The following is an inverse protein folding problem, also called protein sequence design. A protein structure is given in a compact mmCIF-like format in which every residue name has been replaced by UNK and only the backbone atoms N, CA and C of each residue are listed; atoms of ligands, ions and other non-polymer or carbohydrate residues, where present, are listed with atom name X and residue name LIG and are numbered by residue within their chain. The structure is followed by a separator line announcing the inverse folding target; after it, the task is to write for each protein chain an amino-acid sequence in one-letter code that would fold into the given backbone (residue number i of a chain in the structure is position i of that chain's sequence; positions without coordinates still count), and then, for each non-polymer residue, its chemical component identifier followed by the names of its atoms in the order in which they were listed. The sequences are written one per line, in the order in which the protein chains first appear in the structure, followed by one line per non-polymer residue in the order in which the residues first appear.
data_IF_834770708820
#
_entry.id   IF_834770708820
#
_cell.length_a   1.000
_cell.length_b   1.000
_cell.length_c   1.000
_cell.angle_alpha   90.00
_cell.angle_beta   90.00
_cell.angle_gamma   90.00
#
_symmetry.space_group_name_H-M   'P 1'
#
loop_
_entity.id
_entity.type
_entity.pdbx_description
1 polymer ?
#
# COMPACT_ATOMS: atom_id res chain seq x y z
N UNK A 1 14.85 10.70 35.40
CA UNK A 1 15.41 9.51 34.27
C UNK A 1 13.80 8.57 34.44
N UNK A 2 13.90 8.45 33.32
CA UNK A 2 12.36 7.60 33.08
C UNK A 2 12.96 6.56 32.00
N UNK A 3 12.73 5.01 32.39
CA UNK A 3 13.31 3.53 32.73
C UNK A 3 11.98 3.41 30.91
N UNK A 4 13.04 2.93 30.03
CA UNK A 4 12.64 2.33 28.98
C UNK A 4 11.81 1.52 28.83
N UNK A 5 10.10 1.40 28.79
CA UNK A 5 9.02 0.44 28.38
C UNK A 5 9.63 -0.65 27.51
N UNK A 6 9.72 -1.79 27.93
CA UNK A 6 10.29 -3.02 26.99
C UNK A 6 8.69 -3.02 26.24
N UNK A 7 9.44 -3.13 25.01
CA UNK A 7 9.08 -3.49 23.79
C UNK A 7 7.98 -4.81 24.38
N UNK A 8 6.45 -5.50 23.74
CA UNK A 8 5.74 -6.41 24.15
C UNK A 8 6.82 -7.06 23.19
N UNK A 9 7.54 -8.71 23.09
CA UNK A 9 7.66 -9.63 22.74
C UNK A 9 6.78 -9.70 21.44
N UNK A 10 7.63 -9.91 20.14
CA UNK A 10 6.75 -10.09 18.55
C UNK A 10 6.17 -11.68 19.10
N UNK A 11 4.95 -11.81 18.84
CA UNK A 11 4.53 -13.19 18.80
C UNK A 11 4.44 -13.71 17.15
N UNK A 12 5.22 -14.36 17.26
CA UNK A 12 5.27 -15.09 16.00
C UNK A 12 3.48 -15.95 15.51
N UNK A 13 2.90 -15.43 14.73
CA UNK A 13 1.67 -15.74 14.47
C UNK A 13 2.44 -17.24 13.18
N UNK A 14 1.59 -18.63 14.14
CA UNK A 14 1.60 -19.69 12.86
C UNK A 14 0.40 -19.54 12.24
N UNK A 15 0.55 -19.83 10.65
CA UNK A 15 -0.71 -19.30 9.70
C UNK A 15 -0.81 -21.19 10.10
N UNK A 16 -1.78 -21.79 11.26
CA UNK A 16 -2.44 -22.60 11.38
C UNK A 16 -4.20 -22.40 10.45
N UNK A 17 -4.75 -23.11 9.94
CA UNK A 17 -6.39 -22.81 9.56
C UNK A 17 -7.09 -22.35 10.92
N UNK A 18 -7.40 -21.48 11.24
CA UNK A 18 -8.50 -20.74 12.22
C UNK A 18 -9.36 -21.95 12.71
N UNK A 19 -9.39 -23.02 13.72
CA UNK A 19 -10.85 -23.40 13.75
C UNK A 19 -10.56 -23.58 15.15
N UNK A 20 -11.94 -22.56 15.61
CA UNK A 20 -11.77 -21.82 16.80
C UNK A 20 -12.27 -21.98 18.41
N UNK A 21 -11.01 -23.34 18.82
CA UNK A 21 -10.62 -23.42 19.82
C UNK A 21 -9.65 -23.71 19.60
N UNK A 22 -8.60 -23.75 20.99
CA UNK A 22 -7.52 -23.97 21.92
C UNK A 22 -6.93 -22.80 22.52
N UNK A 23 -6.61 -22.82 23.46
CA UNK A 23 -6.44 -21.97 24.62
C UNK A 23 -4.23 -21.15 24.00
N UNK A 24 -4.19 -20.56 24.25
CA UNK A 24 -2.72 -19.69 24.35
C UNK A 24 -1.82 -20.45 25.05
N UNK A 25 -0.74 -21.18 24.64
CA UNK A 25 0.54 -21.17 25.24
C UNK A 25 1.26 -22.00 24.72
N UNK A 26 2.29 -21.33 23.84
CA UNK A 26 3.95 -21.47 24.01
C UNK A 26 4.47 -20.94 23.02
N UNK A 27 5.48 -20.25 23.04
CA UNK A 27 6.83 -20.19 23.23
C UNK A 27 7.37 -20.84 21.84
N UNK A 28 8.30 -19.74 21.58
CA UNK A 28 9.31 -19.85 20.86
C UNK A 28 10.75 -21.44 21.12
N UNK A 29 9.99 -21.97 21.06
CA UNK A 29 10.40 -23.43 21.47
C UNK A 29 12.26 -22.80 20.74
N UNK A 30 13.13 -23.26 21.29
CA UNK A 30 14.74 -23.17 20.98
C UNK A 30 14.76 -23.93 19.77
N UNK A 31 13.97 -25.37 19.58
CA UNK A 31 14.27 -25.99 18.56
C UNK A 31 13.93 -25.42 17.27
N UNK A 32 13.20 -24.56 16.80
CA UNK A 32 13.22 -24.18 15.21
C UNK A 32 14.07 -22.91 14.68
N UNK A 33 14.91 -23.22 14.78
CA UNK A 33 16.25 -22.69 13.87
C UNK A 33 16.55 -23.42 12.53
N UNK A 34 16.45 -22.81 11.80
CA UNK A 34 16.68 -23.14 10.41
C UNK A 34 18.19 -23.09 9.81
N UNK A 35 18.99 -24.14 9.58
CA UNK A 35 19.95 -24.41 8.97
C UNK A 35 20.19 -22.85 7.71
N UNK A 36 19.32 -23.03 7.09
CA UNK A 36 19.77 -21.89 5.89
C UNK A 36 18.13 -21.38 5.05
N UNK A 37 18.48 -20.65 4.51
CA UNK A 37 17.41 -19.82 3.59
C UNK A 37 16.31 -21.07 2.92
N UNK A 38 16.21 -22.29 2.24
CA UNK A 38 15.93 -23.15 2.05
C UNK A 38 15.45 -23.92 2.67
N UNK A 39 15.74 -24.10 3.61
CA UNK A 39 15.16 -25.04 5.04
C UNK A 39 13.60 -24.50 5.64
N UNK A 40 14.45 -22.75 5.77
CA UNK A 40 13.13 -21.97 5.82
C UNK A 40 12.02 -21.67 5.01
N UNK A 41 12.27 -21.41 3.75
CA UNK A 41 11.44 -21.37 2.54
C UNK A 41 10.40 -22.78 2.83
N UNK A 42 11.18 -23.91 2.29
CA UNK A 42 10.50 -25.00 2.46
C UNK A 42 9.37 -25.53 3.60
N UNK A 43 9.84 -25.01 4.71
CA UNK A 43 8.85 -25.32 5.74
C UNK A 43 7.89 -24.38 6.25
N UNK A 44 7.80 -23.11 5.34
CA UNK A 44 6.63 -22.13 5.12
C UNK A 44 5.73 -22.05 3.81
N UNK A 45 6.30 -22.34 2.86
CA UNK A 45 5.89 -22.76 1.13
C UNK A 45 5.47 -23.95 1.50
N UNK A 46 3.81 -24.13 1.67
CA UNK A 46 3.20 -25.05 1.10
C UNK A 46 3.10 -25.81 -0.59
N UNK A 47 3.41 -25.08 -1.20
CA UNK A 47 3.61 -24.94 -2.83
C UNK A 47 5.24 -25.35 -3.04
N UNK A 48 5.93 -25.99 -3.22
CA UNK A 48 7.25 -26.09 -3.62
C UNK A 48 7.27 -25.41 -5.31
N UNK A 49 6.60 -25.68 -5.81
CA UNK A 49 6.81 -25.07 -7.08
C UNK A 49 6.77 -23.50 -7.09
N UNK A 50 6.19 -22.88 -5.92
CA UNK A 50 6.07 -21.40 -6.09
C UNK A 50 7.20 -21.00 -4.96
N UNK A 51 8.04 -21.68 -4.28
CA UNK A 51 8.85 -21.94 -3.32
C UNK A 51 10.24 -20.77 -4.08
N UNK A 52 10.80 -19.82 -3.30
CA UNK A 52 11.91 -18.95 -3.68
C UNK A 52 12.69 -18.27 -2.61
N UNK A 53 13.92 -18.51 -2.78
CA UNK A 53 14.79 -18.84 -1.75
C UNK A 53 15.51 -17.16 -2.06
N UNK A 54 15.29 -16.32 -1.68
CA UNK A 54 15.67 -14.83 -1.83
C UNK A 54 17.10 -14.67 -0.83
N UNK A 55 18.34 -14.76 -1.36
CA UNK A 55 19.87 -14.16 -0.93
C UNK A 55 20.38 -13.28 -0.86
N UNK A 56 19.91 -12.38 -1.87
CA UNK A 56 20.51 -11.22 -2.09
C UNK A 56 19.04 -9.79 -2.63
N UNK A 57 19.24 -8.89 -1.85
CA UNK A 57 18.02 -7.86 -2.24
C UNK A 57 18.91 -6.73 -2.22
N UNK A 58 18.78 -6.05 -3.54
CA UNK A 58 18.90 -4.59 -3.98
C UNK A 58 18.02 -3.65 -2.81
N UNK A 59 18.62 -3.19 -2.04
CA UNK A 59 17.41 -1.77 -1.71
C UNK A 59 17.68 -0.81 -2.29
N UNK A 60 16.62 -0.04 -2.86
CA UNK A 60 16.48 0.73 -4.15
C UNK A 60 16.12 2.05 -3.12
N UNK A 61 16.26 2.45 -2.16
CA UNK A 61 16.09 3.80 -0.84
C UNK A 61 17.04 4.23 -0.42
N UNK A 62 17.23 4.97 0.29
CA UNK A 62 17.97 5.67 1.44
C UNK A 62 17.55 6.27 2.42
N UNK A 63 18.16 6.64 3.48
CA UNK A 63 17.87 7.77 4.42
C UNK A 63 17.88 6.34 5.59
N UNK A 64 16.92 6.63 6.55
CA UNK A 64 15.88 6.31 7.66
C UNK A 64 15.30 4.92 7.29
N UNK A 65 14.87 5.16 6.36
CA UNK A 65 13.61 3.85 5.53
C UNK A 65 15.20 2.49 5.12
N UNK A 66 16.07 2.76 4.65
CA UNK A 66 17.04 2.04 4.65
C UNK A 66 17.98 0.96 5.51
N UNK A 67 18.16 2.06 6.79
CA UNK A 67 18.67 1.76 8.07
C UNK A 67 17.40 0.56 8.63
N UNK A 68 16.28 1.21 8.72
CA UNK A 68 15.02 0.75 9.22
C UNK A 68 14.94 -1.12 8.78
N UNK A 69 14.69 -1.12 7.93
CA UNK A 69 15.01 -1.99 6.44
C UNK A 69 15.62 -3.32 7.24
N UNK A 70 17.53 -2.95 6.76
CA UNK A 70 18.40 -3.67 7.32
C UNK A 70 17.87 -4.13 8.28
N UNK A 71 18.19 -2.98 9.58
CA UNK A 71 17.93 -3.69 10.54
C UNK A 71 17.32 -4.32 10.78
N UNK A 72 15.71 -4.54 10.63
CA UNK A 72 14.62 -5.00 10.93
C UNK A 72 14.82 -6.75 10.34
N UNK A 73 15.10 -6.79 8.89
CA UNK A 73 15.50 -7.95 8.55
C UNK A 73 16.65 -8.93 9.46
N UNK A 74 17.73 -7.83 9.84
CA UNK A 74 19.29 -8.65 10.43
C UNK A 74 18.56 -9.48 11.45
N UNK A 75 17.51 -8.55 12.56
CA UNK A 75 17.70 -9.11 13.71
C UNK A 75 16.36 -10.81 13.79
N UNK A 76 15.57 -10.48 12.11
CA UNK A 76 15.28 -11.46 12.32
C UNK A 76 15.73 -13.01 12.10
N UNK A 77 16.63 -12.58 11.10
CA UNK A 77 18.02 -13.30 10.27
C UNK A 77 18.62 -13.86 11.57
N UNK A 78 19.42 -12.96 12.66
CA UNK A 78 19.68 -13.46 13.89
C UNK A 78 19.11 -14.50 14.73
N UNK A 79 17.56 -13.76 14.91
CA UNK A 79 16.75 -15.02 15.69
C UNK A 79 16.80 -16.64 14.88
N UNK A 80 16.31 -16.32 13.54
CA UNK A 80 15.99 -17.44 12.68
C UNK A 80 17.11 -18.63 12.41
N UNK A 81 17.90 -17.97 12.24
CA UNK A 81 19.44 -18.84 11.39
C UNK A 81 20.52 -18.34 12.42
N UNK A 82 20.53 -17.65 13.89
CA UNK A 82 22.10 -17.34 14.23
C UNK A 82 22.82 -16.64 13.01
N UNK A 83 22.61 -16.17 12.36
CA UNK A 83 23.31 -15.30 10.95
C UNK A 83 22.74 -14.32 10.21
N UNK A 84 22.92 -12.66 10.51
CA UNK A 84 22.41 -11.61 10.42
C UNK A 84 22.64 -11.61 8.98
N UNK A 85 23.72 -12.54 8.05
CA UNK A 85 24.57 -12.41 7.19
C UNK A 85 24.16 -13.35 5.75
N UNK A 86 23.18 -13.77 6.08
CA UNK A 86 22.71 -14.89 5.51
C UNK A 86 22.55 -14.44 3.89
N UNK A 87 21.63 -13.13 4.11
CA UNK A 87 20.81 -12.42 3.23
C UNK A 87 21.93 -11.47 2.69
N UNK A 88 22.43 -11.07 1.76
CA UNK A 88 23.10 -10.09 1.25
C UNK A 88 22.17 -8.56 0.84
N UNK A 89 22.80 -7.54 1.62
CA UNK A 89 21.87 -6.22 0.92
C UNK A 89 22.97 -5.37 0.10
N UNK A 90 22.61 -5.28 -0.85
CA UNK A 90 23.32 -4.41 -1.83
C UNK A 90 22.48 -2.86 -2.11
N UNK A 91 22.95 -1.84 -1.61
CA UNK A 91 22.19 -0.86 -1.46
C UNK A 91 22.97 0.22 -2.58
N UNK A 92 21.74 1.29 -3.29
CA UNK A 92 21.46 2.03 -4.07
C UNK A 92 22.64 3.12 -3.07
N UNK A 93 23.35 4.13 -3.55
CA UNK A 93 23.73 5.19 -2.89
C UNK A 93 24.22 6.53 -4.35
N UNK A 94 24.29 7.37 -3.54
CA UNK A 94 24.57 8.46 -4.72
C UNK A 94 26.09 9.17 -4.08
N UNK A 95 26.90 9.72 -4.75
CA UNK A 95 28.07 10.59 -3.93
C UNK A 95 27.98 11.35 -3.03
N UNK A 96 26.99 12.39 -3.05
CA UNK A 96 26.66 12.79 -1.88
C UNK A 96 26.16 12.18 -0.99
N UNK A 97 25.18 11.25 -0.45
CA UNK A 97 25.43 10.24 0.62
C UNK A 97 26.43 9.46 0.92
N UNK A 98 27.27 9.32 0.26
CA UNK A 98 28.99 8.43 0.47
C UNK A 98 29.61 9.68 1.21
N UNK A 99 29.71 11.43 0.75
CA UNK A 99 30.26 12.28 1.41
C UNK A 99 29.56 12.67 2.74
N UNK A 100 28.16 12.42 3.08
CA UNK A 100 27.47 12.78 4.10
C UNK A 100 27.97 11.84 5.01
N UNK A 101 28.03 10.38 4.51
CA UNK A 101 28.71 9.17 5.38
C UNK A 101 27.57 8.46 5.84
N UNK A 102 26.37 8.59 5.16
CA UNK A 102 24.90 7.90 5.20
C UNK A 102 24.89 6.75 6.03
N UNK A 103 24.04 6.82 7.02
CA UNK A 103 24.11 5.35 7.92
C UNK A 103 24.50 3.92 7.33
N UNK A 104 23.03 4.03 6.44
CA UNK A 104 22.82 2.92 5.87
C UNK A 104 23.90 1.97 5.11
N UNK A 105 24.93 3.15 4.41
CA UNK A 105 26.03 2.85 4.12
C UNK A 105 27.17 1.75 5.06
N UNK A 106 26.94 1.53 6.25
CA UNK A 106 27.80 0.75 6.79
C UNK A 106 27.56 -0.01 7.10
N UNK A 107 26.13 -0.44 6.93
CA UNK A 107 25.44 -1.91 7.18
C UNK A 107 24.90 -2.53 6.15
N UNK A 108 25.71 -2.17 5.02
CA UNK A 108 25.21 -2.75 3.69
C UNK A 108 26.50 -3.43 3.40
N UNK A 109 26.22 -4.73 1.84
CA UNK A 109 27.06 -5.87 2.00
C UNK A 109 28.09 -5.44 1.02
N UNK A 110 27.12 -4.48 0.06
CA UNK A 110 27.73 -4.24 -0.75
C UNK A 110 26.95 -2.37 -1.39
N UNK A 111 27.76 -1.87 -1.91
CA UNK A 111 27.35 -0.53 -2.35
C UNK A 111 27.35 -0.38 -3.95
N UNK A 112 26.47 0.08 -4.59
CA UNK A 112 26.03 0.38 -6.10
C UNK A 112 26.14 1.68 -5.93
N UNK A 113 26.88 2.68 -7.05
CA UNK A 113 26.59 3.92 -7.33
C UNK A 113 25.39 4.00 -8.42
N UNK A 114 24.52 5.07 -8.21
CA UNK A 114 23.61 5.54 -8.42
C UNK A 114 24.12 7.17 -9.18
N UNK A 115 23.46 7.58 -10.44
CA UNK A 115 23.45 9.53 -10.34
C UNK A 115 23.21 10.31 -9.62
N UNK A 116 24.47 11.19 -9.25
CA UNK A 116 23.57 12.22 -8.65
C UNK A 116 22.60 13.31 -9.10
N UNK A 117 21.92 14.20 -8.71
CA UNK A 117 21.22 15.24 -8.45
C UNK A 117 19.64 14.44 -8.35
N UNK A 118 18.45 15.42 -9.22
CA UNK A 118 17.45 15.34 -9.12
C UNK A 118 16.76 13.59 -9.14
N UNK A 119 15.78 12.95 -8.32
CA UNK A 119 14.95 11.87 -8.31
C UNK A 119 15.11 11.10 -9.31
N UNK A 120 14.68 11.59 -10.67
CA UNK A 120 14.21 11.15 -11.92
C UNK A 120 15.65 10.79 -12.52
N UNK A 121 16.58 11.03 -11.82
CA UNK A 121 17.92 10.63 -12.42
C UNK A 121 18.76 9.36 -11.24
N UNK A 122 18.03 8.74 -10.21
CA UNK A 122 18.27 8.10 -9.60
C UNK A 122 16.90 7.12 -8.84
N UNK A 123 16.66 7.76 -7.52
CA UNK A 123 15.52 6.64 -6.39
C UNK A 123 14.50 6.71 -6.90
N UNK A 124 13.25 7.42 -8.14
CA UNK A 124 12.63 7.65 -9.44
C UNK A 124 12.84 7.03 -10.92
N UNK A 125 14.09 6.82 -11.15
CA UNK A 125 14.59 6.04 -12.06
C UNK A 125 14.43 4.65 -12.22
N UNK A 126 13.51 4.26 -12.20
CA UNK A 126 12.34 2.81 -12.73
C UNK A 126 13.72 2.08 -13.98
N UNK A 127 14.04 2.66 -14.76
CA UNK A 127 15.16 1.85 -15.80
C UNK A 127 16.42 1.65 -15.36
N UNK A 128 17.15 2.51 -14.58
CA UNK A 128 18.52 2.16 -13.57
C UNK A 128 18.71 1.47 -12.63
N UNK A 129 17.26 1.73 -12.07
CA UNK A 129 17.16 0.50 -10.76
C UNK A 129 17.14 -1.05 -11.22
N UNK A 130 16.47 -1.10 -12.49
CA UNK A 130 16.32 -2.32 -13.24
C UNK A 130 17.78 -2.98 -13.62
N UNK A 131 18.36 -2.56 -14.35
CA UNK A 131 19.06 -2.26 -14.82
C UNK A 131 20.13 -2.71 -13.77
N UNK A 132 20.65 -2.23 -12.83
CA UNK A 132 21.68 -2.14 -11.69
C UNK A 132 21.31 -3.56 -10.90
N UNK A 133 19.67 -3.92 -10.83
CA UNK A 133 19.01 -4.84 -9.79
C UNK A 133 20.00 -6.19 -10.44
N UNK A 134 19.75 -6.14 -12.70
CA UNK A 134 20.13 -7.36 -12.88
C UNK A 134 21.84 -7.32 -13.53
N UNK A 135 22.23 -6.11 -13.48
CA UNK A 135 23.73 -6.25 -13.39
C UNK A 135 24.49 -6.63 -12.16
N UNK A 136 23.91 -6.87 -10.94
CA UNK A 136 24.24 -6.78 -9.52
C UNK A 136 23.64 -8.78 -9.01
N UNK A 137 22.99 -9.07 -10.13
CA UNK A 137 22.70 -10.53 -10.50
C UNK A 137 21.79 -10.41 -8.54
N UNK A 138 21.03 -9.81 -8.58
CA UNK A 138 19.83 -9.88 -7.26
C UNK A 138 18.45 -10.55 -7.06
N UNK A 139 18.26 -11.29 -6.12
CA UNK A 139 16.92 -12.37 -6.23
C UNK A 139 15.87 -11.23 -5.77
N UNK A 140 15.98 -10.09 -5.33
CA UNK A 140 14.38 -9.14 -4.78
C UNK A 140 15.06 -7.45 -4.96
N UNK A 141 14.76 -6.97 -5.01
CA UNK A 141 14.37 -4.80 -4.89
C UNK A 141 13.47 -5.10 -3.90
N UNK A 142 13.86 -4.49 -3.04
CA UNK A 142 13.01 -3.06 -2.19
C UNK A 142 12.96 -1.57 -2.34
N UNK A 143 12.25 -0.86 -2.93
CA UNK A 143 12.11 0.47 -3.35
C UNK A 143 11.53 1.35 -2.12
N UNK A 144 11.37 0.48 -1.08
CA UNK A 144 11.17 1.93 0.27
C UNK A 144 10.06 2.30 0.10
N UNK A 145 10.50 3.92 0.45
CA UNK A 145 9.43 4.66 0.74
C UNK A 145 9.44 5.84 -0.53
N UNK A 146 10.21 5.56 -1.44
CA UNK A 146 11.01 6.32 -2.85
C UNK A 146 9.79 6.21 -3.99
N UNK A 147 9.58 7.07 -4.82
CA UNK A 147 9.14 7.13 -5.65
C UNK A 147 8.71 6.00 -6.68
N UNK A 148 10.05 5.19 -7.08
CA UNK A 148 10.40 3.91 -7.86
C UNK A 148 9.32 2.99 -7.16
N UNK A 149 8.77 3.33 -6.29
CA UNK A 149 7.55 1.83 -4.95
C UNK A 149 5.86 1.93 -5.74
N UNK A 150 6.12 3.27 -6.19
CA UNK A 150 4.28 3.48 -6.59
C UNK A 150 4.67 3.17 -8.48
N UNK A 151 5.70 3.04 -8.71
CA UNK A 151 5.80 2.65 -10.23
C UNK A 151 5.40 1.39 -10.46
N UNK A 152 4.40 0.75 -11.23
CA UNK A 152 3.68 -0.06 -11.48
C UNK A 152 4.48 -1.49 -12.64
N UNK A 153 5.16 -0.14 -13.61
CA UNK A 153 6.21 -0.47 -14.34
C UNK A 153 7.79 -1.54 -13.69
N UNK A 154 8.09 -0.73 -12.39
CA UNK A 154 8.97 -1.56 -11.47
C UNK A 154 8.97 -2.79 -11.50
N UNK A 155 7.63 -3.37 -10.68
CA UNK A 155 7.60 -4.98 -10.32
C UNK A 155 7.64 -5.50 -11.54
N UNK A 156 6.87 -5.15 -12.78
CA UNK A 156 6.59 -5.75 -14.11
C UNK A 156 7.49 -6.25 -14.50
N UNK A 157 8.55 -5.24 -14.64
CA UNK A 157 9.98 -4.97 -15.40
C UNK A 157 10.60 -6.27 -14.94
N UNK A 158 10.65 -5.84 -13.29
CA UNK A 158 11.80 -7.12 -12.76
C UNK A 158 11.23 -8.66 -12.34
N UNK A 159 9.88 -8.55 -12.17
CA UNK A 159 9.04 -10.02 -12.98
C UNK A 159 9.34 -10.86 -13.97
N UNK A 160 9.68 -9.70 -14.96
CA UNK A 160 10.23 -10.54 -16.94
C UNK A 160 11.83 -11.11 -16.17
N UNK A 161 12.60 -10.54 -15.71
CA UNK A 161 13.65 -10.63 -14.86
C UNK A 161 13.84 -11.59 -14.27
N UNK A 162 12.89 -11.98 -13.95
CA UNK A 162 12.92 -13.25 -12.58
C UNK A 162 13.64 -12.84 -11.17
N UNK A 163 12.96 -11.41 -10.86
CA UNK A 163 14.08 -10.59 -10.03
C UNK A 163 12.35 -10.56 -8.90
N UNK A 164 12.42 -10.78 -7.85
CA UNK A 164 11.08 -10.40 -6.79
C UNK A 164 11.00 -8.78 -6.56
N UNK A 165 9.88 -7.98 -6.69
CA UNK A 165 9.70 -6.60 -6.12
C UNK A 165 8.60 -7.25 -4.52
N UNK A 166 9.72 -7.01 -3.61
CA UNK A 166 9.22 -7.15 -2.43
C UNK A 166 8.21 -5.48 -2.17
N UNK A 167 7.09 -5.93 -2.64
CA UNK A 167 5.81 -4.88 -2.48
C UNK A 167 4.53 -5.39 -3.26
N UNK A 168 3.19 -4.69 -3.82
CA UNK A 168 2.57 -5.43 -4.34
C UNK A 168 2.72 -5.72 -6.03
N UNK A 169 1.87 -6.74 -6.43
CA UNK A 169 2.02 -6.98 -8.00
C UNK A 169 2.09 -5.57 -9.00
N UNK A 170 2.14 -5.43 -10.18
CA UNK A 170 2.56 -4.62 -11.01
C UNK A 170 0.69 -4.45 -11.22
N UNK A 171 0.01 -5.03 -11.77
CA UNK A 171 -1.73 -5.12 -12.00
C UNK A 171 -2.59 -4.23 -10.56
N UNK A 172 -2.14 -4.60 -8.90
CA UNK A 172 -2.53 -4.13 -8.31
C UNK A 172 -2.21 -2.97 -8.09
N UNK A 173 -1.15 -2.52 -8.27
CA UNK A 173 -0.79 -0.90 -7.90
C UNK A 173 -1.18 0.08 -9.27
N UNK A 174 -1.23 -0.34 -10.53
CA UNK A 174 -2.20 -0.04 -11.31
C UNK A 174 -3.52 0.15 -11.14
N UNK A 175 -4.34 -0.83 -10.40
CA UNK A 175 -5.69 -0.80 -10.44
C UNK A 175 -5.98 0.30 -9.32
N UNK A 176 -5.14 0.49 -8.30
CA UNK A 176 -4.87 1.10 -6.79
C UNK A 176 -4.56 2.71 -7.27
N UNK A 177 -3.75 2.87 -7.98
CA UNK A 177 -2.94 4.12 -8.05
C UNK A 177 -3.90 5.54 -8.55
N UNK A 178 -5.32 4.86 -9.27
CA UNK A 178 -6.74 5.95 -9.69
C UNK A 178 -7.24 5.71 -9.04
N UNK A 179 -7.41 7.19 -8.26
CA UNK A 179 -8.91 7.52 -7.48
C UNK A 179 -10.27 7.09 -7.79
N UNK A 180 -10.47 6.85 -8.79
CA UNK A 180 -11.87 6.62 -9.45
C UNK A 180 -11.82 5.52 -9.28
N UNK A 181 -10.58 4.56 -10.19
CA UNK A 181 -11.00 3.04 -9.66
C UNK A 181 -10.94 2.84 -8.79
N UNK A 182 -10.15 3.13 -7.84
CA UNK A 182 -10.39 2.40 -6.16
C UNK A 182 -11.32 2.70 -5.96
N UNK A 183 -12.34 4.18 -5.86
CA UNK A 183 -13.51 3.81 -5.30
C UNK A 183 -14.21 3.06 -6.03
N UNK A 184 -14.49 2.75 -7.04
CA UNK A 184 -15.44 1.85 -7.57
C UNK A 184 -14.83 0.33 -7.06
N UNK A 185 -13.77 0.01 -7.49
CA UNK A 185 -13.77 -1.06 -6.36
C UNK A 185 -13.95 -1.32 -4.98
N UNK A 186 -13.81 -0.61 -4.60
CA UNK A 186 -14.42 -0.31 -3.09
C UNK A 186 -16.15 -0.86 -3.00
N UNK A 187 -16.70 0.33 -3.71
CA UNK A 187 -18.03 0.00 -3.96
C UNK A 187 -18.50 -1.30 -4.44
N UNK A 188 -18.05 -2.12 -5.40
CA UNK A 188 -18.15 -3.40 -5.99
C UNK A 188 -17.56 -4.51 -5.01
N UNK A 189 -16.96 -4.33 -4.02
CA UNK A 189 -16.54 -4.88 -2.54
C UNK A 189 -17.74 -4.67 -1.11
N UNK A 190 -18.40 -3.84 -1.86
CA UNK A 190 -19.35 -3.24 -0.91
C UNK A 190 -18.92 -2.45 0.42
N UNK A 191 -18.03 -2.29 0.73
CA UNK A 191 -17.23 -0.96 1.12
C UNK A 191 -18.41 0.40 1.09
N UNK A 192 -18.98 0.92 2.09
CA UNK A 192 -19.34 2.33 2.06
C UNK A 192 -18.71 3.32 1.92
N UNK A 193 -19.02 3.98 1.20
CA UNK A 193 -18.09 4.88 0.13
C UNK A 193 -19.08 6.38 0.32
N UNK A 194 -18.67 7.40 0.79
CA UNK A 194 -19.25 8.85 0.47
C UNK A 194 -19.56 9.18 -0.65
N UNK A 195 -20.81 9.61 -0.41
CA UNK A 195 -21.42 10.35 -1.80
C UNK A 195 -20.32 11.03 -2.79
N UNK A 196 -20.18 10.55 -3.81
CA UNK A 196 -19.68 10.90 -5.29
C UNK A 196 -19.84 10.80 -6.87
N UNK A 197 -19.35 11.54 -7.36
CA UNK A 197 -19.71 11.34 -8.87
C UNK A 197 -20.54 10.52 -9.55
N UNK A 198 -19.05 9.12 -9.23
CA UNK A 198 -19.34 7.75 -9.52
C UNK A 198 -20.15 6.69 -8.31
N UNK A 199 -20.74 7.34 -7.37
CA UNK A 199 -21.84 6.88 -6.15
C UNK A 199 -23.07 5.52 -6.95
N UNK A 200 -22.82 4.45 -6.16
CA UNK A 200 -23.17 3.32 -6.98
C UNK A 200 -22.70 2.61 -8.45
N UNK A 201 -21.82 2.78 -8.91
CA UNK A 201 -20.83 1.98 -9.78
C UNK A 201 -20.38 1.26 -9.20
N UNK A 202 -20.85 -0.05 -9.84
CA UNK A 202 -19.86 -1.27 -9.47
C UNK A 202 -19.71 -2.08 -11.34
N UNK A 203 -18.25 -2.90 -10.69
CA UNK A 203 -18.03 -3.53 -11.83
C UNK A 203 -18.53 -4.68 -11.67
N UNK A 204 -19.62 -5.07 -12.61
CA UNK A 204 -20.42 -6.54 -12.89
C UNK A 204 -19.51 -7.78 -13.22
N UNK A 205 -19.69 -8.66 -11.82
CA UNK A 205 -19.00 -9.85 -12.48
C UNK A 205 -19.24 -10.69 -13.70
N UNK A 206 -18.23 -10.07 -14.50
CA UNK A 206 -18.16 -10.99 -15.75
C UNK A 206 -18.17 -12.38 -15.10
N UNK A 207 -19.08 -13.39 -15.83
CA UNK A 207 -19.42 -14.54 -14.79
C UNK A 207 -18.19 -16.02 -15.50
N UNK A 208 -17.40 -15.78 -14.79
CA UNK A 208 -15.77 -16.30 -14.93
C UNK A 208 -15.88 -17.22 -13.60
N UNK A 209 -16.29 -18.81 -14.06
CA UNK A 209 -16.52 -19.13 -12.48
C UNK A 209 -15.98 -19.25 -11.74
N UNK A 210 -16.20 -19.43 -10.28
CA UNK A 210 -14.95 -19.81 -9.10
C UNK A 210 -13.72 -20.87 -9.63
N UNK A 211 -12.68 -20.36 -9.56
CA UNK A 211 -11.69 -21.15 -9.72
C UNK A 211 -11.72 -22.25 -8.25
N UNK A 212 -11.90 -23.45 -8.48
CA UNK A 212 -11.73 -24.34 -7.22
C UNK A 212 -10.70 -24.50 -6.44
N UNK A 213 -9.66 -23.81 -6.98
CA UNK A 213 -8.28 -23.71 -6.64
C UNK A 213 -7.73 -22.38 -5.37
N UNK A 214 -8.51 -22.11 -5.34
CA UNK A 214 -8.64 -20.60 -4.34
C UNK A 214 -8.18 -19.72 -4.47
N UNK A 215 -7.13 -19.51 -5.69
CA UNK A 215 -6.96 -18.33 -6.03
C UNK A 215 -7.99 -17.37 -6.63
N UNK A 216 -8.58 -16.77 -5.74
CA UNK A 216 -10.32 -16.32 -5.84
C UNK A 216 -9.74 -14.71 -5.96
N UNK A 217 -8.70 -14.19 -6.83
CA UNK A 217 -8.71 -13.05 -7.68
C UNK A 217 -9.20 -12.95 -8.71
N UNK A 218 -10.86 -12.90 -9.39
CA UNK A 218 -11.13 -12.71 -10.64
C UNK A 218 -10.34 -11.13 -10.99
N UNK A 219 -9.76 -11.34 -12.29
CA UNK A 219 -9.38 -10.01 -12.67
C UNK A 219 -10.56 -8.87 -12.69
N UNK A 220 -10.61 -8.15 -11.80
CA UNK A 220 -11.31 -6.66 -12.15
C UNK A 220 -10.84 -5.83 -12.69
N UNK A 221 -11.88 -5.67 -14.33
CA UNK A 221 -11.20 -5.13 -15.25
C UNK A 221 -12.43 -3.80 -15.06
N UNK A 222 -12.51 -3.04 -14.94
CA UNK A 222 -13.13 -1.34 -15.36
C UNK A 222 -13.09 -1.27 -16.57
N UNK A 223 -14.46 -1.36 -17.53
CA UNK A 223 -13.96 -0.79 -18.48
C UNK A 223 -14.00 0.43 -18.55
N UNK A 224 -13.84 1.30 -19.50
CA UNK A 224 -13.43 2.88 -20.10
C UNK A 224 -14.77 3.30 -20.07
N UNK A 225 -16.12 3.28 -20.13
CA UNK A 225 -17.08 3.15 -20.22
C UNK A 225 -17.62 3.36 -18.51
N UNK A 226 -17.28 2.37 -17.66
CA UNK A 226 -17.66 2.48 -16.73
C UNK A 226 -17.09 3.94 -15.77
N UNK A 227 -15.74 4.00 -15.73
CA UNK A 227 -14.72 5.28 -15.44
C UNK A 227 -15.12 6.16 -15.66
N UNK A 228 -15.61 6.14 -16.88
CA UNK A 228 -16.16 8.10 -17.57
C UNK A 228 -17.31 8.45 -16.90
N UNK A 229 -18.27 7.07 -16.56
CA UNK A 229 -19.92 7.89 -15.94
C UNK A 229 -18.93 8.48 -14.21
N UNK A 230 -17.80 8.04 -13.73
CA UNK A 230 -17.80 8.59 -12.48
C UNK A 230 -17.29 10.21 -12.72
N UNK A 231 -16.51 10.48 -14.20
CA UNK A 231 -15.56 11.78 -14.40
C UNK A 231 -17.01 13.51 -14.82
N UNK A 232 -16.27 13.97 -14.06
CA UNK A 232 -16.83 15.24 -14.49
C UNK A 232 -16.00 16.31 -15.08
N UNK A 233 -16.27 16.82 -16.93
CA UNK A 233 -15.45 17.57 -17.87
C UNK A 233 -15.63 18.75 -17.84
N UNK A 234 -16.90 19.23 -17.57
CA UNK A 234 -17.11 20.52 -16.86
C UNK A 234 -17.69 21.37 -15.56
N UNK A 235 -17.69 21.97 -15.46
CA UNK A 235 -18.66 22.63 -14.60
C UNK A 235 -19.94 22.44 -14.21
N UNK A 236 -20.86 22.49 -15.52
CA UNK A 236 -22.13 22.43 -15.86
C UNK A 236 -22.52 20.92 -15.65
N UNK A 237 -21.88 19.85 -16.27
CA UNK A 237 -21.76 18.61 -15.33
C UNK A 237 -21.62 18.14 -13.68
N UNK A 238 -20.50 19.32 -13.94
CA UNK A 238 -20.38 18.91 -11.90
C UNK A 238 -21.72 19.27 -11.60
N UNK A 239 -22.39 20.27 -11.57
CA UNK A 239 -23.84 20.60 -11.16
C UNK A 239 -24.90 19.46 -11.11
N UNK A 240 -24.66 18.86 -12.28
CA UNK A 240 -25.11 17.85 -12.48
C UNK A 240 -25.56 16.57 -11.72
N UNK A 241 -23.81 16.36 -11.40
CA UNK A 241 -23.64 15.15 -11.14
C UNK A 241 -23.46 15.35 -9.56
N UNK A 242 -23.36 16.98 -8.92
CA UNK A 242 -23.99 17.32 -7.60
C UNK A 242 -25.52 16.72 -6.79
N UNK A 243 -26.53 17.46 -8.29
CA UNK A 243 -27.84 16.73 -7.78
C UNK A 243 -27.94 16.01 -7.94
N UNK A 244 -27.94 14.76 -8.98
CA UNK A 244 -28.01 13.41 -9.11
C UNK A 244 -27.85 12.43 -8.02
N UNK A 245 -26.20 13.09 -7.25
CA UNK A 245 -25.56 11.90 -6.53
C UNK A 245 -25.82 12.70 -4.98
N UNK A 246 -26.49 13.70 -4.91
CA UNK A 246 -26.73 14.38 -3.87
C UNK A 246 -25.74 14.58 -2.51
N UNK A 247 -24.98 15.29 -2.89
CA UNK A 247 -23.98 16.03 -3.22
C UNK A 247 -23.71 17.38 -2.63
N UNK A 248 -23.69 17.27 -1.56
CA UNK A 248 -24.00 18.99 -1.11
C UNK A 248 -23.19 19.98 -0.66
N UNK A 249 -22.85 21.05 -0.32
CA UNK A 249 -21.56 21.64 -0.19
C UNK A 249 -21.17 21.02 1.40
N UNK A 250 -20.32 21.51 1.94
CA UNK A 250 -18.83 21.87 1.01
C UNK A 250 -18.54 20.21 -0.01
N UNK A 251 -18.21 20.78 -1.19
CA UNK A 251 -18.00 18.97 -1.79
C UNK A 251 -16.15 19.79 -2.41
N UNK A 252 -15.49 18.48 -2.67
CA UNK A 252 -14.28 18.20 -2.95
C UNK A 252 -14.27 18.31 -4.50
N UNK A 253 -13.56 19.17 -5.24
CA UNK A 253 -13.02 18.67 -6.50
C UNK A 253 -11.68 18.04 -6.39
N UNK A 254 -11.56 16.68 -7.12
CA UNK A 254 -10.62 16.04 -7.01
C UNK A 254 -10.17 15.61 -8.41
N UNK A 255 -8.56 15.72 -9.02
CA UNK A 255 -8.11 14.87 -9.81
C UNK A 255 -7.60 13.34 -9.72
N UNK A 256 -7.56 12.37 -10.54
CA UNK A 256 -7.52 10.77 -10.18
C UNK A 256 -6.41 10.66 -9.99
N UNK A 257 -5.14 11.66 -10.71
CA UNK A 257 -3.89 11.30 -10.51
C UNK A 257 -3.17 12.15 -10.31
N UNK A 258 -3.98 13.36 -9.13
CA UNK A 258 -3.39 13.98 -7.99
C UNK A 258 -2.69 13.45 -6.69
N UNK A 259 -1.36 14.13 -6.10
CA UNK A 259 -0.64 13.60 -4.94
C UNK A 259 -0.35 14.42 -4.68
N UNK A 260 -0.13 14.64 -3.39
CA UNK A 260 0.26 15.02 -2.51
C UNK A 260 -0.30 16.49 -1.91
N UNK A 261 -1.91 16.28 -2.41
CA UNK A 261 -3.03 17.76 -2.35
C UNK A 261 -2.77 18.70 -3.63
N UNK A 262 -2.12 18.16 -4.33
CA UNK A 262 -2.10 18.19 -5.99
C UNK A 262 -3.28 17.82 -6.23
N UNK A 263 -3.82 18.33 -7.49
CA UNK A 263 -5.52 18.40 -8.09
C UNK A 263 -6.42 17.87 -6.93
N UNK A 264 -6.50 19.22 -5.78
CA UNK A 264 -7.71 18.98 -4.72
C UNK A 264 -8.03 20.00 -4.57
N UNK A 265 -9.31 20.20 -4.35
CA UNK A 265 -10.11 21.50 -3.95
C UNK A 265 -11.39 21.01 -3.32
N UNK A 266 -11.12 22.29 -1.97
CA UNK A 266 -13.04 22.44 -1.43
C UNK A 266 -14.01 23.53 -1.97
N UNK A 267 -14.62 23.84 -1.99
CA UNK A 267 -15.82 24.58 -2.30
C UNK A 267 -16.82 24.34 -1.21
N UNK A 268 -16.95 25.57 -1.03
CA UNK A 268 -18.71 25.87 -0.15
C UNK A 268 -19.15 26.88 -0.85
N UNK A 269 -19.28 26.92 -1.83
CA UNK A 269 -20.09 28.00 -2.96
C UNK A 269 -19.88 27.73 -4.53
N UNK A 270 -21.22 27.96 -5.36
CA UNK A 270 -21.16 27.58 -6.41
C UNK A 270 -20.15 28.53 -7.14
N UNK A 271 -20.05 29.83 -6.74
CA UNK A 271 -18.44 30.82 -7.55
C UNK A 271 -17.20 30.13 -7.02
N UNK A 272 -17.19 29.46 -5.80
CA UNK A 272 -16.13 28.68 -5.66
C UNK A 272 -15.59 27.38 -6.46
N UNK A 273 -17.26 26.70 -6.56
CA UNK A 273 -16.92 25.41 -7.53
C UNK A 273 -16.13 25.39 -9.03
N UNK A 274 -17.15 26.82 -9.67
CA UNK A 274 -16.34 27.19 -10.73
C UNK A 274 -15.12 27.84 -10.68
N UNK A 275 -14.81 28.71 -9.78
CA UNK A 275 -13.38 28.85 -10.23
C UNK A 275 -12.12 27.78 -9.78
N UNK A 276 -12.76 27.41 -8.95
CA UNK A 276 -11.53 25.94 -8.58
C UNK A 276 -11.72 24.60 -9.30
N UNK A 277 -12.65 24.65 -10.36
CA UNK A 277 -12.46 23.31 -11.11
C UNK A 277 -11.68 23.91 -12.62
N UNK A 278 -11.52 24.86 -12.66
CA UNK A 278 -10.62 25.33 -13.78
C UNK A 278 -9.14 25.38 -13.14
N UNK A 279 -8.68 25.50 -11.86
CA UNK A 279 -7.41 25.49 -11.18
C UNK A 279 -7.33 24.09 -11.11
N UNK A 280 -8.05 23.02 -10.97
CA UNK A 280 -7.87 21.62 -10.55
C UNK A 280 -7.45 21.32 -12.10
N UNK A 281 -7.81 21.61 -12.93
CA UNK A 281 -7.71 20.78 -14.25
C UNK A 281 -5.81 21.42 -14.93
N UNK A 282 -5.80 22.54 -14.75
CA UNK A 282 -4.64 23.30 -14.34
C UNK A 282 -3.45 22.66 -13.75
N UNK A 283 -3.81 22.40 -12.66
CA UNK A 283 -2.87 21.99 -12.08
C UNK A 283 -2.35 20.63 -11.98
N UNK A 284 -3.32 19.40 -12.26
CA UNK A 284 -3.19 18.34 -13.07
C UNK A 284 -3.74 17.77 -14.63
N UNK A 285 -2.53 18.35 -15.69
CA UNK A 285 -3.33 18.31 -16.65
C UNK A 285 -3.46 16.79 -17.32
N UNK A 286 -4.70 16.40 -18.02
CA UNK A 286 -4.97 15.55 -18.75
C UNK A 286 -5.78 14.51 -17.74
N UNK A 287 -5.52 14.41 -16.08
CA UNK A 287 -6.24 13.50 -15.20
C UNK A 287 -7.49 14.24 -14.92
N UNK A 288 -8.43 12.85 -15.35
CA UNK A 288 -9.85 12.68 -15.03
C UNK A 288 -10.45 13.72 -13.72
N UNK A 289 -11.04 14.49 -13.54
CA UNK A 289 -11.86 15.03 -12.47
C UNK A 289 -13.41 13.87 -12.13
N UNK A 290 -13.10 14.28 -10.39
CA UNK A 290 -14.85 13.89 -10.16
C UNK A 290 -14.73 14.52 -8.74
N UNK A 291 -16.01 14.38 -8.11
CA UNK A 291 -16.82 15.68 -7.29
C UNK A 291 -16.75 14.28 -6.23
N UNK A 292 -16.64 14.87 -4.68
CA UNK A 292 -16.90 13.89 -4.06
C UNK A 292 -17.44 14.73 -2.56
N UNK A 293 -18.08 14.45 -1.58
CA UNK A 293 -19.02 14.77 -0.35
C UNK A 293 -17.21 15.67 0.53
N UNK A 294 -17.83 16.63 0.60
CA UNK A 294 -16.46 16.99 2.01
C UNK A 294 -17.06 16.71 3.41
N UNK A 295 -16.14 15.58 4.01
CA UNK A 295 -16.56 14.97 4.94
C UNK A 295 -16.03 16.59 6.22
N UNK A 296 -17.09 16.41 7.06
CA UNK A 296 -16.44 17.71 8.23
C UNK A 296 -16.80 16.71 9.92
N UNK A 297 -15.68 16.94 10.55
CA UNK A 297 -15.43 16.64 11.94
C UNK A 297 -15.24 14.87 11.79
N UNK A 298 -14.16 14.66 10.87
CA UNK A 298 -14.48 12.79 10.66
C UNK A 298 -12.89 12.59 10.87
N UNK A 299 -12.74 11.49 11.52
CA UNK A 299 -11.13 11.07 11.99
C UNK A 299 -10.86 10.17 10.57
N UNK A 300 -9.54 10.31 10.50
CA UNK A 300 -8.71 9.70 9.25
C UNK A 300 -8.25 8.67 9.74
N UNK A 301 -8.37 7.47 9.90
CA UNK A 301 -8.12 5.83 10.42
C UNK A 301 -7.41 5.09 8.97
N UNK A 302 -6.21 4.47 9.31
CA UNK A 302 -5.70 3.69 8.34
C UNK A 302 -5.61 2.02 9.16
N UNK A 303 -5.85 1.33 8.14
CA UNK A 303 -5.77 -0.27 8.21
C UNK A 303 -4.14 -0.84 7.94
N UNK A 304 -3.47 -0.97 8.36
CA UNK A 304 -1.97 -1.75 8.21
C UNK A 304 -2.50 -3.34 7.88
N UNK A 305 -2.15 -3.84 6.68
CA UNK A 305 -2.39 -5.07 6.31
C UNK A 305 -0.87 -5.61 5.78
N UNK A 306 -1.08 -7.06 6.20
CA UNK A 306 -0.25 -7.58 5.46
C UNK A 306 -1.15 -9.10 4.22
N UNK A 307 -1.01 -9.13 3.04
CA UNK A 307 -1.15 -9.95 2.11
C UNK A 307 0.20 -11.22 1.96
N UNK A 308 -0.17 -12.65 1.42
CA UNK A 308 0.55 -13.30 1.11
C UNK A 308 0.02 -13.66 -0.70
N UNK A 309 0.72 -14.65 -1.33
CA UNK A 309 0.62 -15.05 -2.61
C UNK A 309 -0.36 -16.21 -2.58
N UNK A 310 -0.53 -16.73 -1.84
CA UNK A 310 -1.89 -17.58 -1.61
C UNK A 310 -3.30 -17.18 -1.43
N UNK A 311 -3.39 -15.72 -1.56
CA UNK A 311 -4.39 -14.85 -0.84
C UNK A 311 -4.71 -14.66 0.79
N UNK A 312 -4.47 -14.94 1.23
CA UNK A 312 -4.31 -14.98 2.82
C UNK A 312 -3.88 -13.22 2.64
N UNK A 313 -4.61 -12.44 3.53
CA UNK A 313 -4.69 -10.66 4.22
C UNK A 313 -4.65 -10.74 5.27
N UNK A 314 -3.77 -10.34 6.47
CA UNK A 314 -4.37 -10.30 7.57
C UNK A 314 -3.88 -8.77 8.17
N UNK A 315 -5.47 -7.96 8.60
CA UNK A 315 -4.83 -6.94 9.38
C UNK A 315 -3.74 -6.90 10.61
N UNK A 316 -2.85 -5.60 10.66
CA UNK A 316 -1.70 -6.10 11.91
C UNK A 316 -2.39 -5.21 12.96
N UNK A 317 -2.78 -3.83 12.54
CA UNK A 317 -3.40 -2.55 13.67
C UNK A 317 -3.55 -1.48 12.55
N UNK A 318 -4.62 -0.56 13.82
CA UNK A 318 -5.20 0.51 13.40
C UNK A 318 -4.63 1.83 13.66
N UNK A 319 -4.11 2.57 12.68
CA UNK A 319 -3.44 4.36 13.20
C UNK A 319 -4.35 5.28 13.18
N UNK A 320 -4.30 6.54 13.91
CA UNK A 320 -5.48 7.57 13.64
C UNK A 320 -4.44 8.69 12.97
N UNK A 321 -4.34 9.02 11.67
CA UNK A 321 -4.03 9.89 10.92
C UNK A 321 -4.35 11.12 11.05
N UNK A 322 -5.54 11.60 11.47
CA UNK A 322 -6.19 12.57 11.80
C UNK A 322 -5.62 13.86 11.88
N UNK A 323 -4.23 13.39 12.82
CA UNK A 323 -3.39 14.41 12.81
C UNK A 323 -2.43 13.88 13.38
N UNK A 324 -1.71 14.86 12.38
CA UNK A 324 -0.25 14.58 11.88
C UNK A 324 0.87 15.33 11.79
N UNK A 325 2.22 14.92 12.55
CA UNK A 325 3.27 15.96 12.83
C UNK A 325 4.32 15.11 12.21
N UNK A 326 5.00 15.43 10.79
CA UNK A 326 6.30 15.13 10.58
C UNK A 326 6.07 12.85 10.25
N UNK A 327 5.02 12.67 9.95
CA UNK A 327 4.63 11.16 10.28
C UNK A 327 4.49 10.60 11.26
N UNK A 328 4.30 11.29 12.47
CA UNK A 328 4.28 11.16 14.05
C UNK A 328 2.60 10.87 14.16
N UNK A 329 1.76 9.78 14.22
CA UNK A 329 0.46 9.19 14.01
C UNK A 329 0.30 8.53 15.30
N UNK A 330 -1.10 8.44 15.74
CA UNK A 330 -1.60 7.95 16.96
C UNK A 330 -2.47 6.64 16.70
N UNK A 331 -1.80 6.32 18.28
CA UNK A 331 -3.11 4.79 18.27
C UNK A 331 -4.76 4.86 17.94
N UNK A 332 -5.06 4.34 17.05
CA UNK A 332 -6.61 4.03 16.78
C UNK A 332 -7.37 4.63 18.10
N UNK A 333 -8.12 6.06 18.32
CA UNK A 333 -9.20 5.63 19.52
C UNK A 333 -10.42 5.29 18.88
N UNK A 334 -10.50 4.62 17.92
CA UNK A 334 -11.74 4.30 17.41
C UNK A 334 -12.33 3.07 18.45
N UNK A 335 -13.68 2.62 18.89
CA UNK A 335 -14.39 1.62 19.37
C UNK A 335 -13.86 0.06 18.65
N UNK A 336 -13.48 -0.65 19.54
CA UNK A 336 -13.40 -2.10 18.79
C UNK A 336 -14.36 -2.69 18.30
N UNK A 337 -14.84 -2.52 18.07
CA UNK A 337 -16.34 -2.61 17.01
C UNK A 337 -16.10 -2.08 15.76
N UNK A 338 -15.85 -0.84 15.85
CA UNK A 338 -15.62 -0.01 14.81
C UNK A 338 -14.08 -0.27 14.27
N UNK A 339 -13.40 -0.76 15.13
CA UNK A 339 -11.62 -1.02 14.11
C UNK A 339 -11.71 -2.52 13.64
N UNK A 340 -12.63 -3.55 13.89
CA UNK A 340 -13.02 -4.48 13.45
C UNK A 340 -13.12 -4.11 12.05
N UNK A 341 -14.48 -3.84 12.22
CA UNK A 341 -15.32 -3.85 10.43
C UNK A 341 -14.20 -2.81 9.56
N UNK A 342 -13.62 -1.98 9.63
CA UNK A 342 -12.78 -1.03 9.46
C UNK A 342 -11.47 -2.33 9.52
N UNK A 343 -10.84 -3.31 9.82
CA UNK A 343 -10.02 -4.00 9.37
C UNK A 343 -10.79 -5.54 8.57
N UNK A 344 -11.97 -5.54 9.04
CA UNK A 344 -12.67 -6.57 7.90
C UNK A 344 -13.19 -5.56 6.31
N UNK A 345 -13.76 -4.60 6.29
CA UNK A 345 -13.77 -3.95 5.17
C UNK A 345 -12.46 -4.43 4.34
N UNK A 346 -10.85 -4.03 4.94
CA UNK A 346 -10.12 -3.60 4.20
C UNK A 346 -9.42 -5.11 3.87
N UNK A 347 -9.15 -6.04 4.71
CA UNK A 347 -8.63 -7.34 4.54
C UNK A 347 -10.15 -7.64 2.94
N UNK A 348 -11.10 -7.04 2.40
CA UNK A 348 -11.98 -7.55 1.95
C UNK A 348 -11.56 -6.99 0.57
N UNK A 349 -11.40 -5.54 0.99
CA UNK A 349 -10.73 -5.04 -0.08
C UNK A 349 -9.40 -5.77 -1.06
N UNK A 350 -8.23 -6.12 -0.09
CA UNK A 350 -7.44 -6.24 -0.59
C UNK A 350 -7.20 -8.18 -0.93
N UNK A 351 -7.97 -8.49 -0.32
CA UNK A 351 -8.06 -9.85 -1.18
C UNK A 351 -9.42 -9.82 -2.71
N UNK A 352 -10.05 -8.89 -3.03
CA UNK A 352 -10.37 -8.59 -3.71
C UNK A 352 -9.32 -8.35 -5.17
N UNK A 353 -8.79 -7.53 -4.77
CA UNK A 353 -7.78 -7.15 -5.62
C UNK A 353 -6.13 -7.87 -5.83
N UNK A 354 -6.29 -8.69 -5.17
CA UNK A 354 -5.07 -9.56 -5.09
C UNK A 354 -3.97 -8.78 -4.21
N UNK A 355 -4.01 -8.01 -3.29
CA UNK A 355 -3.04 -7.44 -2.99
C UNK A 355 -1.67 -8.18 -2.16
N UNK A 356 -0.88 -8.18 -1.97
CA UNK A 356 0.30 -9.36 -1.61
C UNK A 356 1.48 -8.04 -0.94
N UNK A 357 1.90 -8.17 -0.35
CA UNK A 357 3.07 -7.28 0.90
C UNK A 357 2.14 -6.68 1.41
N UNK A 358 2.82 -5.62 2.21
CA UNK A 358 2.49 -4.86 3.40
C UNK A 358 1.55 -3.82 2.71
N UNK A 359 0.70 -3.19 3.21
CA UNK A 359 0.12 -1.84 2.94
C UNK A 359 -1.15 -2.01 3.70
N UNK A 360 -1.31 -0.24 3.43
CA UNK A 360 -2.53 0.71 4.15
C UNK A 360 -3.68 0.69 3.44
N UNK A 361 -4.88 0.79 3.83
CA UNK A 361 -6.47 0.81 3.84
C UNK A 361 -6.73 2.41 4.53
N UNK A 362 -6.58 3.18 3.91
CA UNK A 362 -7.34 4.50 4.42
C UNK A 362 -8.46 4.39 4.55
N UNK A 363 -9.17 4.99 5.57
CA UNK A 363 -10.76 4.68 6.27
C UNK A 363 -11.41 5.88 6.73
N UNK A 364 -12.16 6.77 6.61
CA UNK A 364 -13.03 7.85 7.15
C UNK A 364 -13.84 7.67 7.85
N UNK A 365 -13.75 8.06 9.38
CA UNK A 365 -15.02 8.05 10.46
C UNK A 365 -15.52 9.21 10.63
N UNK A 366 -16.74 9.50 10.61
CA UNK A 366 -17.31 10.76 11.00
C UNK A 366 -17.91 10.99 11.92
N UNK A 367 -17.22 11.88 13.42
CA UNK A 367 -18.22 11.86 14.70
C UNK A 367 -19.35 11.85 15.20
N UNK A 368 -19.41 11.21 15.82
CA UNK A 368 -20.94 11.84 16.75
C UNK A 368 -22.26 10.43 15.22
N UNK A 369 -21.84 9.61 14.71
CA UNK A 369 -22.55 9.09 13.33
C UNK A 369 -22.79 7.41 14.26
N UNK A 370 -23.21 6.79 14.45
CA UNK A 370 -23.21 5.48 14.59
C UNK A 370 -23.22 4.64 13.60
N UNK A 371 -23.07 5.49 12.20
CA UNK A 371 -22.90 4.07 10.79
C UNK A 371 -21.74 3.61 10.36
N UNK A 372 -21.59 2.59 9.91
CA UNK A 372 -20.24 2.09 9.69
C UNK A 372 -19.03 3.29 9.07
N UNK A 373 -17.78 3.32 9.14
CA UNK A 373 -16.46 3.71 8.68
C UNK A 373 -16.89 3.74 7.27
N UNK A 374 -16.70 4.82 6.26
CA UNK A 374 -16.99 5.43 5.25
C UNK A 374 -15.58 5.22 4.45
N UNK A 375 -15.30 4.63 2.87
CA UNK A 375 -14.34 4.88 2.63
C UNK A 375 -14.07 6.18 1.90
N UNK A 376 -13.08 6.59 1.90
CA UNK A 376 -12.36 8.40 1.60
C UNK A 376 -11.04 8.07 1.16
N UNK A 377 -10.67 8.05 -0.60
CA UNK A 377 -9.34 7.86 -1.08
C UNK A 377 -8.68 9.13 -1.62
#
# INVERSE_FOLDING_TARGET
MVRPTTLPSIQTFRVSKFDGTSSSSNLVDQKNLFNDIDDFVNHFCEDPTKARSIRKILVATNGIAAVNYIDSVRKLLMQLFRNDRIIKFVVLTTEQEIQSKAEYLKIADKLVFFPAGANTNNYANVDEIIELATQNNVDAVWAGCGHARENPQLPEELGKRNIVFIGPPSKVMFALDDKIASTIIAQTVKIPTIEWSGSGLVVESTGGGEKKDGSGGGELEISKELYLKACVSTVEEGFLAMKEKNISYPVMIKASKGYGRKGTRKCISDEEFRLNFGRVQDEVPGSSIFLMKCMVNARHIEVQLFGDHYGQVVPIFTRDCSIQRRFLEETSIASPEIQRQMQMDAVNLAKKVGYVSAGTVELTKEFGKTENPIWEY
#
